data_IF_322770724765
#
_entry.id   IF_322770724765
#
_cell.length_a   1.000
_cell.length_b   1.000
_cell.length_c   1.000
_cell.angle_alpha   90.00
_cell.angle_beta   90.00
_cell.angle_gamma   90.00
#
_symmetry.space_group_name_H-M   'P 1'
#
loop_
_entity.id
_entity.type
_entity.pdbx_description
1 polymer ?
#
# COMPACT_ATOMS: atom_id res chain seq x y z
N UNK A 1 -39.54 -12.59 -3.16
CA UNK A 1 -39.33 -13.89 -3.03
C UNK A 1 -38.82 -14.25 -4.52
N UNK A 2 -37.26 -14.53 -4.35
CA UNK A 2 -36.82 -15.05 -5.20
C UNK A 2 -37.16 -15.99 -6.14
N UNK A 3 -37.10 -15.38 -7.89
CA UNK A 3 -37.99 -16.87 -8.77
C UNK A 3 -36.53 -17.50 -8.82
N UNK A 4 -36.70 -19.29 -9.20
CA UNK A 4 -36.20 -20.41 -8.71
C UNK A 4 -37.14 -21.44 -9.15
N UNK A 5 -36.32 -22.13 -10.09
CA UNK A 5 -36.82 -23.63 -10.77
C UNK A 5 -37.64 -24.36 -9.79
N UNK A 6 -37.15 -24.54 -8.69
CA UNK A 6 -38.11 -25.35 -7.90
C UNK A 6 -39.98 -24.71 -7.65
N UNK A 7 -39.35 -23.69 -6.91
CA UNK A 7 -40.67 -22.58 -6.67
C UNK A 7 -41.17 -22.63 -8.00
N UNK A 8 -40.79 -22.54 -9.26
CA UNK A 8 -41.59 -21.95 -10.19
C UNK A 8 -42.59 -23.34 -10.43
N UNK A 9 -42.40 -24.87 -10.29
CA UNK A 9 -43.07 -25.77 -10.04
C UNK A 9 -44.34 -25.86 -9.32
N UNK A 10 -44.34 -24.60 -8.74
CA UNK A 10 -45.35 -24.86 -7.40
C UNK A 10 -46.45 -23.58 -7.42
N UNK A 11 -45.72 -22.40 -8.21
CA UNK A 11 -46.31 -21.04 -8.00
C UNK A 11 -45.77 -20.31 -9.57
N UNK A 12 -47.04 -19.48 -10.12
CA UNK A 12 -46.80 -18.66 -11.06
C UNK A 12 -46.26 -17.59 -10.40
N UNK A 13 -45.17 -17.09 -11.49
CA UNK A 13 -44.28 -15.80 -11.31
C UNK A 13 -44.72 -14.49 -12.26
N UNK A 14 -44.83 -13.46 -11.62
CA UNK A 14 -44.95 -12.51 -12.66
C UNK A 14 -43.37 -12.18 -13.38
N UNK A 15 -43.57 -10.83 -13.88
CA UNK A 15 -41.89 -10.44 -14.61
C UNK A 15 -41.13 -10.00 -13.26
N UNK A 16 -40.01 -9.88 -13.85
CA UNK A 16 -39.32 -9.28 -12.28
C UNK A 16 -39.13 -7.89 -12.23
N UNK A 17 -39.61 -7.35 -11.40
CA UNK A 17 -40.01 -6.21 -10.67
C UNK A 17 -38.11 -5.56 -10.38
N UNK A 18 -37.34 -6.20 -10.06
CA UNK A 18 -36.15 -5.59 -9.14
C UNK A 18 -35.44 -6.99 -9.36
N UNK A 19 -34.15 -6.69 -10.03
CA UNK A 19 -33.20 -7.75 -9.75
C UNK A 19 -32.00 -7.66 -8.23
N UNK A 20 -32.02 -8.19 -7.26
CA UNK A 20 -31.10 -8.51 -6.09
C UNK A 20 -30.31 -9.28 -6.78
N UNK A 21 -28.86 -8.72 -6.05
CA UNK A 21 -27.45 -9.73 -6.55
C UNK A 21 -26.96 -9.86 -5.05
N UNK A 22 -26.66 -11.64 -5.01
CA UNK A 22 -25.58 -11.67 -4.18
C UNK A 22 -24.62 -10.73 -3.35
N UNK A 23 -24.06 -10.10 -2.69
CA UNK A 23 -22.92 -9.85 -2.59
C UNK A 23 -22.34 -10.08 -0.66
N UNK A 24 -20.94 -10.41 -0.72
CA UNK A 24 -20.29 -10.29 0.72
C UNK A 24 -20.07 -9.02 1.04
N UNK A 25 -20.37 -8.96 2.40
CA UNK A 25 -20.00 -7.77 3.00
C UNK A 25 -18.91 -8.04 4.22
N UNK A 26 -17.70 -7.34 3.94
CA UNK A 26 -16.66 -7.06 4.72
C UNK A 26 -16.48 -5.98 5.58
N UNK A 27 -15.87 -5.76 6.42
CA UNK A 27 -15.53 -4.59 7.52
C UNK A 27 -14.39 -4.01 6.81
N UNK A 28 -14.95 -2.66 6.54
CA UNK A 28 -13.61 -1.97 5.88
C UNK A 28 -12.02 -2.22 6.62
N UNK A 29 -10.32 -3.00 6.13
CA UNK A 29 -9.45 -3.14 6.50
C UNK A 29 -9.54 -1.60 6.93
N UNK A 30 -8.83 -1.84 8.23
CA UNK A 30 -7.68 -0.74 9.64
C UNK A 30 -7.21 0.08 8.41
N UNK A 31 -6.48 1.40 8.12
CA UNK A 31 -5.60 1.85 7.68
C UNK A 31 -4.21 1.51 8.21
N UNK A 32 -2.86 1.07 7.15
CA UNK A 32 -1.82 1.16 7.83
C UNK A 32 -1.49 2.31 8.75
N UNK A 33 -0.54 2.10 10.07
CA UNK A 33 -0.42 3.18 10.93
C UNK A 33 0.48 4.33 10.56
N UNK A 34 0.27 5.51 10.93
CA UNK A 34 0.87 6.65 10.40
C UNK A 34 2.30 7.03 9.72
N UNK A 35 2.75 6.23 11.08
CA UNK A 35 4.71 6.49 10.58
C UNK A 35 5.40 5.61 9.75
N UNK A 36 4.55 4.68 8.87
CA UNK A 36 4.91 3.94 7.85
C UNK A 36 5.01 5.10 6.70
N UNK A 37 4.04 5.84 7.08
CA UNK A 37 4.21 6.98 5.70
C UNK A 37 5.47 7.73 5.62
N UNK A 38 6.66 7.64 6.19
CA UNK A 38 7.52 8.23 6.70
C UNK A 38 8.95 7.75 5.13
N UNK A 39 8.27 6.50 5.00
CA UNK A 39 9.71 5.52 4.43
C UNK A 39 9.06 5.18 3.01
N UNK A 40 7.67 5.11 2.72
CA UNK A 40 6.85 5.20 1.32
C UNK A 40 7.40 6.29 0.42
N UNK A 41 7.57 7.32 0.66
CA UNK A 41 7.43 8.43 -0.26
C UNK A 41 8.55 7.73 -1.42
N UNK A 42 9.63 6.97 -1.16
CA UNK A 42 10.34 6.17 -1.95
C UNK A 42 10.14 5.26 -2.07
N UNK A 43 10.54 4.49 -2.97
CA UNK A 43 10.37 2.49 -2.91
C UNK A 43 11.70 2.06 -2.75
N UNK A 44 12.31 0.70 -2.25
CA UNK A 44 13.47 0.44 -2.09
C UNK A 44 14.32 0.51 -3.23
N UNK A 45 13.70 0.42 -3.87
CA UNK A 45 14.65 0.94 -5.34
C UNK A 45 15.65 2.15 -5.51
N UNK A 46 15.19 2.85 -5.11
CA UNK A 46 14.78 4.35 -5.22
C UNK A 46 16.04 4.73 -3.79
N UNK A 47 15.44 4.36 -2.67
CA UNK A 47 16.54 4.04 -1.44
C UNK A 47 17.90 3.78 -1.61
N UNK A 48 17.75 2.45 -2.59
CA UNK A 48 18.99 1.70 -3.12
C UNK A 48 19.75 2.62 -3.93
N UNK A 49 19.24 2.97 -4.75
CA UNK A 49 20.03 4.20 -5.97
C UNK A 49 20.56 5.25 -5.14
N UNK A 50 19.87 5.69 -3.83
CA UNK A 50 20.71 7.10 -3.40
C UNK A 50 21.83 6.46 -2.43
N UNK A 51 21.30 5.45 -1.54
CA UNK A 51 22.68 4.48 -1.19
C UNK A 51 24.23 4.49 -2.06
N UNK A 52 23.81 4.21 -3.39
CA UNK A 52 24.75 3.84 -3.83
C UNK A 52 25.11 5.21 -4.54
N UNK A 53 24.51 6.43 -4.83
CA UNK A 53 24.93 7.32 -5.28
C UNK A 53 25.65 7.89 -4.34
N UNK A 54 25.14 8.27 -3.12
CA UNK A 54 25.46 8.61 -2.05
C UNK A 54 27.60 8.10 -1.53
N UNK A 55 27.94 6.87 -1.83
CA UNK A 55 28.74 5.80 -2.00
C UNK A 55 30.07 6.47 -3.09
N UNK A 56 29.04 6.88 -4.42
CA UNK A 56 30.16 7.48 -5.82
C UNK A 56 30.28 8.23 -5.09
N UNK A 57 29.36 9.91 -5.08
CA UNK A 57 29.44 10.90 -4.47
C UNK A 57 30.83 11.24 -3.70
N UNK A 58 30.74 10.36 -2.74
CA UNK A 58 31.99 10.06 -1.86
C UNK A 58 33.45 9.70 -2.36
N UNK A 59 33.11 8.84 -2.91
CA UNK A 59 34.25 8.26 -3.84
C UNK A 59 34.69 9.44 -4.84
N UNK A 60 33.96 9.96 -5.49
CA UNK A 60 34.50 11.39 -6.70
C UNK A 60 34.97 12.25 -5.99
N UNK A 61 34.71 12.71 -4.86
CA UNK A 61 35.19 14.02 -4.12
C UNK A 61 36.16 13.66 -3.08
N UNK A 62 36.55 12.33 -2.17
CA UNK A 62 37.93 11.84 -2.19
C UNK A 62 38.76 12.06 -2.78
N UNK A 63 38.39 11.67 -4.51
CA UNK A 63 39.29 11.55 -5.54
C UNK A 63 40.16 12.63 -5.83
N UNK A 64 38.81 13.63 -6.13
CA UNK A 64 39.29 15.45 -6.47
C UNK A 64 39.60 15.72 -5.40
N UNK A 65 39.69 15.70 -3.79
CA UNK A 65 40.55 16.08 -2.73
C UNK A 65 41.95 15.73 -2.82
N UNK A 66 42.22 14.67 -3.25
CA UNK A 66 43.19 13.93 -3.67
C UNK A 66 44.03 14.64 -4.81
N UNK A 67 43.45 14.64 -6.10
CA UNK A 67 44.32 15.05 -7.22
C UNK A 67 44.50 17.01 -7.08
N UNK A 68 43.53 17.92 -6.32
CA UNK A 68 44.21 18.81 -5.62
C UNK A 68 45.27 19.19 -4.59
N UNK A 69 45.97 17.85 -4.15
CA UNK A 69 46.60 18.20 -2.85
C UNK A 69 46.41 18.44 -1.75
N UNK A 70 44.77 18.23 -1.67
CA UNK A 70 44.02 18.80 0.06
C UNK A 70 44.14 17.48 0.63
N UNK A 71 44.52 17.78 1.99
CA UNK A 71 44.25 16.77 3.09
C UNK A 71 43.03 16.31 3.28
N UNK A 72 43.28 14.84 2.33
CA UNK A 72 42.21 13.79 2.80
C UNK A 72 42.11 13.76 4.11
N UNK A 73 40.71 13.81 4.97
CA UNK A 73 40.61 13.58 6.60
C UNK A 73 40.10 12.22 6.51
N UNK A 74 39.63 12.02 7.15
CA UNK A 74 39.18 10.27 7.98
C UNK A 74 37.69 10.30 6.88
N UNK A 75 38.20 8.83 6.00
CA UNK A 75 36.48 8.42 5.45
C UNK A 75 35.43 8.96 6.15
N UNK A 76 35.31 8.15 7.49
CA UNK A 76 34.53 8.99 8.20
C UNK A 76 33.89 10.13 8.50
N UNK A 77 34.75 11.34 8.71
CA UNK A 77 34.35 12.53 8.31
C UNK A 77 34.14 13.01 7.65
N UNK A 78 34.36 12.22 5.94
CA UNK A 78 34.62 12.71 4.68
C UNK A 78 32.91 12.80 4.26
N UNK A 79 32.31 11.11 4.78
CA UNK A 79 30.55 10.51 4.55
C UNK A 79 30.18 11.19 5.24
N UNK A 80 29.97 11.85 6.20
CA UNK A 80 29.46 12.35 7.17
C UNK A 80 29.34 14.04 6.24
N UNK A 81 30.07 14.64 5.89
CA UNK A 81 30.28 15.91 5.34
C UNK A 81 29.11 16.06 4.01
N UNK A 82 29.69 14.99 3.24
CA UNK A 82 29.02 14.48 2.13
C UNK A 82 27.35 14.44 2.47
N UNK A 83 26.98 13.84 3.60
CA UNK A 83 25.69 13.44 4.10
C UNK A 83 24.89 14.69 4.38
N UNK A 84 25.69 15.31 5.22
CA UNK A 84 24.98 17.11 5.36
C UNK A 84 24.65 18.19 4.42
N UNK A 85 25.27 17.34 2.90
CA UNK A 85 24.73 18.19 1.80
C UNK A 85 22.80 17.70 1.74
N UNK A 86 23.19 16.15 1.74
CA UNK A 86 21.72 15.91 1.46
C UNK A 86 20.36 16.33 2.10
N UNK A 87 20.73 16.74 4.07
CA UNK A 87 20.04 16.88 5.25
C UNK A 87 20.01 18.57 4.79
N UNK A 88 20.56 19.64 3.55
CA UNK A 88 20.56 20.86 3.69
C UNK A 88 20.97 21.56 5.10
N UNK A 89 22.14 20.89 5.24
CA UNK A 89 22.95 20.89 6.40
C UNK A 89 24.41 21.95 5.64
N UNK A 90 24.84 23.14 6.88
CA UNK A 90 25.66 23.81 6.02
C UNK A 90 27.09 23.08 6.06
N UNK A 91 28.19 23.48 5.64
CA UNK A 91 29.76 22.73 6.27
C UNK A 91 30.58 24.15 5.75
N UNK A 92 31.13 24.04 6.93
CA UNK A 92 31.90 25.27 7.41
C UNK A 92 33.48 25.40 6.36
N UNK A 93 33.91 24.48 5.72
CA UNK A 93 34.99 23.94 5.63
C UNK A 93 35.10 23.72 3.47
N UNK A 94 34.91 25.00 2.94
CA UNK A 94 35.28 24.75 1.34
C UNK A 94 36.72 25.28 0.53
N UNK A 95 37.45 24.69 -0.21
CA UNK A 95 37.93 25.14 -0.91
C UNK A 95 37.68 25.98 -1.86
N UNK A 96 38.70 27.24 -2.07
CA UNK A 96 38.32 28.21 -3.13
C UNK A 96 38.43 27.94 -4.06
N UNK A 97 38.98 26.79 -4.86
CA UNK A 97 38.94 26.83 -6.17
C UNK A 97 37.85 26.49 -6.90
N UNK A 98 37.91 26.96 -8.15
CA UNK A 98 36.21 27.39 -9.21
C UNK A 98 35.94 25.43 -9.57
N UNK A 99 36.70 24.59 -9.68
CA UNK A 99 36.66 23.55 -10.00
C UNK A 99 35.77 22.86 -9.24
N UNK A 100 36.03 22.88 -7.82
CA UNK A 100 35.63 21.88 -6.86
C UNK A 100 34.13 22.65 -6.10
N UNK A 101 34.04 23.85 -6.53
CA UNK A 101 32.76 24.87 -6.38
C UNK A 101 32.06 24.08 -7.23
N UNK A 102 32.28 24.10 -8.29
CA UNK A 102 31.03 23.70 -9.45
C UNK A 102 30.83 22.06 -9.80
N UNK A 103 31.94 21.48 -8.59
CA UNK A 103 31.38 19.98 -8.41
C UNK A 103 30.52 20.13 -7.16
N UNK A 104 31.29 20.31 -6.21
CA UNK A 104 30.41 20.74 -5.30
C UNK A 104 28.94 21.38 -4.99
N UNK A 105 28.48 22.08 -6.30
CA UNK A 105 27.42 23.01 -6.88
C UNK A 105 26.47 21.93 -7.10
N UNK A 106 26.97 21.43 -8.16
CA UNK A 106 26.18 20.61 -9.08
C UNK A 106 25.72 19.29 -7.80
N UNK A 107 26.59 18.65 -6.89
CA UNK A 107 26.00 18.05 -5.99
C UNK A 107 25.06 18.81 -4.92
N UNK A 108 25.42 19.90 -4.53
CA UNK A 108 24.34 20.37 -4.27
C UNK A 108 22.56 20.49 -4.71
N UNK A 109 23.09 20.68 -5.90
CA UNK A 109 21.55 21.03 -6.61
C UNK A 109 20.85 19.62 -6.74
N UNK A 110 21.48 18.82 -7.00
CA UNK A 110 21.31 17.51 -6.74
C UNK A 110 20.29 16.92 -5.67
N UNK A 111 21.31 17.28 -4.91
CA UNK A 111 20.74 16.98 -3.38
C UNK A 111 19.25 17.83 -3.00
N UNK A 112 19.58 19.43 -3.56
CA UNK A 112 18.40 19.94 -3.44
C UNK A 112 16.93 19.68 -4.35
N UNK A 113 17.32 18.92 -5.15
CA UNK A 113 16.40 18.30 -5.88
C UNK A 113 15.50 16.96 -5.28
N UNK A 114 16.58 16.32 -4.98
CA UNK A 114 16.35 14.92 -4.08
C UNK A 114 15.40 15.21 -2.77
N UNK A 115 15.80 16.88 -2.01
CA UNK A 115 15.05 16.27 -0.96
C UNK A 115 13.76 16.97 -1.03
N UNK A 116 13.66 17.44 -2.04
CA UNK A 116 12.21 18.65 -2.72
C UNK A 116 11.64 17.32 -3.39
N UNK A 117 11.84 16.37 -4.04
CA UNK A 117 10.97 15.45 -4.61
C UNK A 117 10.28 14.66 -3.12
N UNK A 118 11.18 14.36 -2.10
CA UNK A 118 10.68 13.45 -0.79
C UNK A 118 9.93 14.40 0.10
N UNK A 119 10.16 15.99 0.00
CA UNK A 119 9.14 16.23 0.95
C UNK A 119 7.61 16.38 -0.05
N UNK A 120 7.96 16.35 -0.99
CA UNK A 120 6.96 16.69 -1.82
C UNK A 120 5.94 15.65 -1.54
N UNK A 121 6.99 13.82 -2.20
CA UNK A 121 5.90 13.16 -2.14
C UNK A 121 5.45 12.81 -0.66
N UNK A 122 6.73 12.68 0.61
CA UNK A 122 5.57 12.82 1.60
C UNK A 122 4.80 13.40 1.98
N UNK A 123 4.01 14.65 1.80
CA UNK A 123 2.89 15.43 1.44
C UNK A 123 1.68 14.69 0.95
N UNK A 124 2.02 14.44 -0.21
CA UNK A 124 0.82 13.17 -0.95
C UNK A 124 0.80 12.34 0.28
N UNK A 125 1.53 11.46 0.31
CA UNK A 125 1.34 10.41 1.48
C UNK A 125 0.74 10.65 2.59
N UNK A 126 0.55 11.83 3.09
CA UNK A 126 0.47 12.47 4.73
C UNK A 126 -1.25 13.02 4.23
N UNK A 127 -1.30 13.23 3.02
CA UNK A 127 -3.06 13.77 2.87
C UNK A 127 -3.92 12.74 2.32
N UNK A 128 -3.41 12.31 1.89
CA UNK A 128 -4.15 10.93 1.18
C UNK A 128 -3.88 9.35 1.84
N UNK A 129 -4.67 8.87 2.52
CA UNK A 129 -4.16 7.72 4.09
C UNK A 129 -3.72 6.41 2.62
N UNK A 130 -3.00 5.96 2.66
CA UNK A 130 -3.10 5.00 1.74
C UNK A 130 -3.87 4.02 1.59
N UNK A 131 -4.65 3.17 1.16
CA UNK A 131 -5.53 2.43 0.67
C UNK A 131 -5.35 1.37 1.62
N UNK A 132 -6.27 0.59 2.29
CA UNK A 132 -5.93 -0.85 2.78
C UNK A 132 -5.74 -1.89 1.72
N UNK A 133 -5.32 -3.32 2.18
CA UNK A 133 -5.44 -4.08 0.88
C UNK A 133 -6.83 -4.98 1.34
N UNK A 134 -7.51 -4.82 0.04
CA UNK A 134 -8.79 -4.72 -0.07
C UNK A 134 -8.90 -6.57 -0.26
N UNK A 135 -9.35 -7.56 -0.32
CA UNK A 135 -10.02 -8.42 -0.94
C UNK A 135 -11.04 -8.33 -2.21
N UNK A 136 -9.84 -8.34 -3.18
CA UNK A 136 -11.34 -7.70 -4.75
C UNK A 136 -11.67 -9.03 -5.50
N UNK A 137 -11.58 -10.01 -5.13
CA UNK A 137 -11.85 -11.33 -5.81
C UNK A 137 -12.49 -12.12 -4.49
N UNK A 138 -13.37 -13.21 -5.43
CA UNK A 138 -13.91 -14.26 -4.40
C UNK A 138 -12.96 -15.35 -4.17
N UNK A 139 -11.85 -15.67 -5.29
CA UNK A 139 -10.31 -16.43 -5.10
C UNK A 139 -10.02 -15.92 -3.67
N UNK A 140 -9.67 -14.55 -3.50
CA UNK A 140 -9.01 -14.20 -2.36
C UNK A 140 -9.74 -14.12 -1.04
N UNK A 141 -10.98 -13.95 -1.29
CA UNK A 141 -12.03 -14.40 -0.10
C UNK A 141 -12.25 -15.67 0.10
N UNK A 142 -12.08 -16.31 -0.59
CA UNK A 142 -12.09 -18.35 -0.63
C UNK A 142 -10.65 -18.73 0.21
N UNK A 143 -9.65 -17.63 -0.10
CA UNK A 143 -8.45 -18.50 0.32
C UNK A 143 -8.13 -18.07 1.90
N UNK A 144 -8.52 -16.46 1.98
CA UNK A 144 -9.03 -16.17 3.30
C UNK A 144 -9.36 -17.14 4.68
N UNK A 145 -8.78 -16.45 5.53
CA UNK A 145 -9.41 -16.97 6.70
C UNK A 145 -11.21 -16.72 7.17
N UNK A 146 -11.53 -15.50 6.51
CA UNK A 146 -13.14 -15.18 6.39
C UNK A 146 -14.02 -16.13 6.61
N UNK A 147 -14.81 -16.64 7.64
CA UNK A 147 -15.77 -17.57 7.20
C UNK A 147 -17.17 -16.62 7.01
N UNK A 148 -17.83 -16.80 5.97
CA UNK A 148 -19.05 -15.94 6.26
C UNK A 148 -20.47 -16.31 6.67
N UNK A 149 -20.53 -15.10 7.22
CA UNK A 149 -21.93 -15.86 8.22
C UNK A 149 -23.26 -14.89 7.39
N UNK A 150 -24.61 -15.58 7.42
CA UNK A 150 -25.72 -15.39 6.94
C UNK A 150 -26.67 -15.94 7.86
N UNK A 151 -27.95 -15.02 7.85
CA UNK A 151 -29.40 -15.45 8.63
C UNK A 151 -29.98 -16.54 8.08
N UNK A 152 -30.61 -17.67 8.75
CA UNK A 152 -31.16 -19.14 8.21
C UNK A 152 -32.43 -18.19 8.20
N UNK A 153 -33.11 -17.38 6.71
CA UNK A 153 -34.66 -17.35 6.86
C UNK A 153 -35.33 -18.09 5.31
N UNK A 154 -34.22 -19.33 5.30
CA UNK A 154 -34.48 -20.03 4.32
C UNK A 154 -34.61 -19.41 2.75
N UNK A 155 -33.11 -18.89 2.74
CA UNK A 155 -32.91 -18.64 1.17
C UNK A 155 -32.26 -19.69 0.23
N UNK A 156 -32.30 -19.35 -1.05
CA UNK A 156 -31.69 -20.32 -2.02
C UNK A 156 -30.08 -20.60 -1.77
N UNK A 157 -29.30 -18.84 -1.54
CA UNK A 157 -28.35 -18.99 -1.89
C UNK A 157 -27.04 -20.24 -1.14
N UNK A 158 -27.47 -20.75 -0.09
CA UNK A 158 -26.34 -21.94 0.76
C UNK A 158 -26.63 -22.83 -0.14
N UNK A 159 -27.77 -23.39 -0.93
CA UNK A 159 -27.52 -24.20 -1.57
C UNK A 159 -27.35 -24.52 -3.07
N UNK A 160 -27.26 -23.13 -3.51
CA UNK A 160 -26.66 -22.58 -4.82
C UNK A 160 -24.94 -22.04 -4.90
N UNK A 161 -24.74 -22.08 -3.78
CA UNK A 161 -23.22 -21.27 -3.27
C UNK A 161 -22.33 -23.26 -3.35
N UNK A 162 -23.02 -23.93 -2.52
CA UNK A 162 -22.52 -25.71 -3.03
C UNK A 162 -22.52 -26.35 -4.19
N UNK A 163 -23.76 -26.05 -4.62
CA UNK A 163 -24.02 -26.50 -6.12
C UNK A 163 -23.10 -25.69 -7.21
N UNK A 164 -22.67 -24.74 -6.87
CA UNK A 164 -21.72 -23.99 -7.86
C UNK A 164 -20.76 -24.10 -8.64
N UNK A 165 -20.40 -24.08 -9.95
CA UNK A 165 -19.38 -24.96 -10.71
C UNK A 165 -17.75 -23.95 -10.28
N UNK A 166 -18.36 -22.79 -9.87
CA UNK A 166 -17.09 -22.08 -8.82
C UNK A 166 -16.85 -22.38 -8.07
N UNK A 167 -15.30 -23.03 -8.07
CA UNK A 167 -14.49 -23.60 -6.62
C UNK A 167 -14.77 -22.57 -5.42
N UNK A 168 -14.37 -21.24 -6.08
CA UNK A 168 -14.57 -20.15 -4.63
C UNK A 168 -15.80 -20.08 -4.18
N UNK A 169 -16.87 -19.85 -4.75
CA UNK A 169 -18.04 -20.26 -4.20
C UNK A 169 -18.50 -21.56 -3.33
N UNK A 170 -18.15 -22.53 -4.20
CA UNK A 170 -18.20 -23.93 -3.00
C UNK A 170 -17.67 -24.14 -2.14
N UNK A 171 -16.10 -23.65 -1.98
CA UNK A 171 -15.16 -23.11 -0.93
C UNK A 171 -16.14 -22.22 0.46
N UNK A 172 -16.82 -21.31 -0.41
CA UNK A 172 -17.41 -20.06 0.45
C UNK A 172 -18.91 -20.86 1.03
N UNK A 173 -19.74 -21.17 0.23
CA UNK A 173 -20.71 -22.26 0.55
C UNK A 173 -20.38 -22.99 1.80
N UNK A 174 -19.27 -24.04 1.55
CA UNK A 174 -19.19 -25.20 3.03
C UNK A 174 -18.49 -24.56 4.15
N UNK A 175 -17.89 -23.36 4.11
CA UNK A 175 -17.21 -22.56 5.21
C UNK A 175 -18.77 -21.55 5.75
N UNK A 176 -19.51 -21.63 4.95
CA UNK A 176 -21.02 -20.54 5.14
C UNK A 176 -21.58 -21.24 6.65
N UNK A 177 -21.20 -20.48 7.88
CA UNK A 177 -22.45 -20.64 8.52
C UNK A 177 -23.97 -19.97 8.52
N UNK A 178 -24.93 -20.55 9.26
CA UNK A 178 -25.86 -20.12 9.10
C UNK A 178 -26.81 -19.89 10.92
N UNK A 179 -26.97 -19.06 10.79
CA UNK A 179 -27.24 -18.08 12.28
C UNK A 179 -28.78 -18.33 12.33
N UNK A 180 -29.53 -18.74 13.41
CA UNK A 180 -30.92 -18.98 13.75
C UNK A 180 -31.18 -17.60 13.33
N UNK A 181 -32.39 -17.63 12.52
CA UNK A 181 -33.46 -16.39 12.60
C UNK A 181 -34.61 -16.07 14.13
N UNK A 182 -34.12 -15.39 14.63
CA UNK A 182 -35.16 -14.92 15.92
C UNK A 182 -35.73 -13.67 15.56
N UNK A 183 -37.10 -14.11 15.46
CA UNK A 183 -37.71 -13.32 15.08
C UNK A 183 -37.86 -12.20 16.27
N UNK A 184 -38.11 -12.41 17.49
CA UNK A 184 -37.95 -11.36 18.51
C UNK A 184 -36.59 -9.60 18.86
N UNK A 185 -35.87 -10.40 17.72
CA UNK A 185 -34.80 -9.25 17.51
C UNK A 185 -35.06 -8.50 16.24
N UNK A 186 -35.67 -8.99 15.49
CA UNK A 186 -36.11 -8.36 14.51
C UNK A 186 -37.04 -6.97 14.55
N UNK A 187 -37.95 -7.04 15.35
CA UNK A 187 -38.98 -6.33 16.05
C UNK A 187 -38.73 -5.32 17.36
N UNK A 188 -37.40 -5.89 17.97
CA UNK A 188 -36.77 -4.76 19.08
C UNK A 188 -36.65 -3.68 18.38
N UNK A 189 -37.52 -2.72 18.28
CA UNK A 189 -36.93 -1.08 18.45
C UNK A 189 -36.54 -0.54 19.77
#
# INVERSE_FOLDING_TARGET
>A
MDIIESRFSVVDFSIPFWTSNSRFLLKNPEAPPRYWSIVFPFSWMTWLALAVTQVVVTLIYMLFMKTLDFRVGEISWTVLEVAKTILRLDNQDFSKRASFLMMVGVWRLAAFVISTVYTSNLVAYITIPPSPVRLHTLNDLAASKFQPMMLDYGSYLPEAMKTSEDSALRTLGQKLELLPYDEKLAFSK
#
